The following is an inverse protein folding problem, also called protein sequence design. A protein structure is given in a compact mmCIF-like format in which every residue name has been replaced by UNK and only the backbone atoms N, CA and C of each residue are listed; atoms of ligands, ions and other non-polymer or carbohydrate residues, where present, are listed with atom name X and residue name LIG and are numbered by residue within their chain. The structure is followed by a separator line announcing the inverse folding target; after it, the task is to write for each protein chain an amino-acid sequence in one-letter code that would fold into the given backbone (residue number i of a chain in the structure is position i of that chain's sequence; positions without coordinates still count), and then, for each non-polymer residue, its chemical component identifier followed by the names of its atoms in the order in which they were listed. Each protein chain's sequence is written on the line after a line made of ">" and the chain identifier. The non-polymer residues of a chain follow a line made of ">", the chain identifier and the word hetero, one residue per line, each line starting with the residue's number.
data_IF_779874590431
#
_entry.id   IF_779874590431
#
_cell.length_a   1.000
_cell.length_b   1.000
_cell.length_c   1.000
_cell.angle_alpha   90.00
_cell.angle_beta   90.00
_cell.angle_gamma   90.00
#
_symmetry.space_group_name_H-M   'P 1'
#
loop_
_entity.id
_entity.type
_entity.pdbx_description
1 polymer ?
#
# COMPACT_ATOMS: atom_id res chain seq x y z
N UNK A 1 -6.50 2.26 26.07
CA UNK A 1 -7.14 3.05 24.85
C UNK A 1 -5.98 4.16 24.63
N UNK A 2 -4.82 4.50 25.28
CA UNK A 2 -3.70 5.60 24.32
C UNK A 2 -2.84 4.39 23.68
N UNK A 3 -2.23 3.52 24.64
CA UNK A 3 -1.02 2.51 23.71
C UNK A 3 -1.60 2.03 22.28
N UNK A 4 -2.81 2.22 21.85
CA UNK A 4 -3.57 1.61 21.01
C UNK A 4 -3.66 2.74 19.84
N UNK A 5 -4.11 3.86 20.45
CA UNK A 5 -3.73 5.39 19.04
C UNK A 5 -2.11 5.75 19.16
N UNK A 6 -0.84 5.35 19.83
CA UNK A 6 0.68 5.48 19.83
C UNK A 6 0.52 4.15 19.05
N UNK A 7 0.24 2.59 19.08
CA UNK A 7 0.53 1.69 17.55
C UNK A 7 -0.16 2.04 16.36
N UNK A 8 -1.49 2.82 15.95
CA UNK A 8 -1.95 3.20 15.08
C UNK A 8 -0.84 4.24 14.23
N UNK A 9 -0.13 5.16 15.17
CA UNK A 9 0.89 6.65 14.26
C UNK A 9 2.43 5.76 14.21
N UNK A 10 2.82 4.81 14.75
CA UNK A 10 3.87 4.19 14.85
C UNK A 10 4.47 3.30 13.69
N UNK A 11 5.66 4.04 13.11
CA UNK A 11 6.38 3.11 12.37
C UNK A 11 6.55 1.60 12.75
N UNK A 12 6.09 0.56 12.21
CA UNK A 12 6.08 -0.92 12.27
C UNK A 12 7.66 -1.37 12.12
N UNK A 13 8.44 -0.58 11.78
CA UNK A 13 9.93 -1.07 11.57
C UNK A 13 10.08 -0.81 12.75
N UNK A 14 9.70 -0.17 13.69
CA UNK A 14 10.46 0.02 14.53
C UNK A 14 9.63 -0.97 16.09
N UNK A 15 8.28 -1.03 16.00
CA UNK A 15 7.74 -1.48 16.91
C UNK A 15 6.35 -2.94 16.30
N UNK A 16 6.98 -3.08 14.99
CA UNK A 16 6.14 -4.72 14.68
C UNK A 16 7.24 -5.89 15.42
N UNK A 17 6.56 -7.06 14.79
CA UNK A 17 7.02 -8.19 16.05
C UNK A 17 7.36 -9.61 14.50
N UNK A 18 6.54 -8.87 13.10
CA UNK A 18 6.83 -10.40 12.36
C UNK A 18 5.81 -11.42 12.34
N UNK A 19 4.19 -10.69 11.80
CA UNK A 19 3.17 -11.32 12.24
C UNK A 19 3.16 -12.38 10.91
N UNK A 20 3.46 -11.80 10.10
CA UNK A 20 2.82 -13.11 8.51
C UNK A 20 3.97 -14.33 9.18
N UNK A 21 3.66 -15.31 8.05
CA UNK A 21 4.55 -16.00 8.31
C UNK A 21 5.77 -16.18 7.03
N UNK A 22 7.23 -16.76 7.36
CA UNK A 22 8.11 -15.96 7.04
C UNK A 22 8.27 -16.57 5.23
N UNK A 23 8.88 -15.44 4.70
CA UNK A 23 9.19 -15.83 3.22
C UNK A 23 7.71 -15.63 2.24
N UNK A 24 6.48 -14.66 2.58
CA UNK A 24 5.30 -14.52 1.77
C UNK A 24 5.23 -14.23 0.34
N UNK A 25 6.56 -14.01 -0.03
CA UNK A 25 7.11 -13.43 -1.43
C UNK A 25 7.11 -15.05 -2.07
N UNK A 26 7.63 -15.88 -2.09
CA UNK A 26 7.95 -17.31 -2.20
C UNK A 26 6.30 -17.90 -2.45
N UNK A 27 5.17 -17.55 -1.37
CA UNK A 27 4.06 -18.05 -1.41
C UNK A 27 3.38 -18.21 -3.12
N UNK A 28 2.63 -19.43 -3.10
CA UNK A 28 1.89 -19.41 -4.52
C UNK A 28 0.93 -20.46 -3.73
N UNK A 29 -0.88 -20.37 -4.04
CA UNK A 29 -1.96 -21.14 -3.62
C UNK A 29 -2.10 -21.51 -2.68
N UNK A 30 -1.55 -20.73 -1.77
CA UNK A 30 -1.92 -20.84 -0.51
C UNK A 30 -2.63 -19.52 0.17
N UNK A 31 -3.77 -20.49 1.13
CA UNK A 31 -4.20 -18.63 2.15
C UNK A 31 -3.99 -18.96 3.48
N UNK A 32 -3.96 -17.79 3.83
CA UNK A 32 -3.54 -16.77 4.70
C UNK A 32 -4.44 -16.51 5.70
N UNK A 33 -4.87 -17.23 6.66
CA UNK A 33 -5.96 -17.04 7.25
C UNK A 33 -6.19 -15.73 8.54
N UNK A 34 -4.85 -15.53 9.02
CA UNK A 34 -4.96 -14.25 9.94
C UNK A 34 -5.87 -14.19 10.86
N UNK A 35 -5.87 -13.31 11.89
CA UNK A 35 -5.95 -12.13 11.20
C UNK A 35 -4.18 -11.14 11.23
N UNK A 36 -4.19 -10.65 10.49
CA UNK A 36 -2.71 -10.03 10.43
C UNK A 36 -2.98 -8.46 10.57
N UNK A 37 -2.40 -7.20 11.27
CA UNK A 37 -1.97 -6.16 11.54
C UNK A 37 -0.54 -5.67 10.35
N UNK A 38 -1.13 -4.80 9.50
CA UNK A 38 0.03 -4.85 8.53
C UNK A 38 0.01 -3.39 9.01
N UNK A 39 1.33 -2.52 9.09
CA UNK A 39 1.50 -0.71 8.05
C UNK A 39 1.25 -0.98 6.54
N UNK A 40 0.77 0.26 5.85
CA UNK A 40 0.66 0.02 4.53
C UNK A 40 1.33 1.34 4.43
N UNK A 41 2.61 1.32 3.56
CA UNK A 41 3.65 2.21 3.42
C UNK A 41 3.15 2.98 2.35
N UNK A 42 2.60 2.38 1.12
CA UNK A 42 2.09 2.85 0.01
C UNK A 42 1.02 2.15 -0.72
N UNK A 43 0.11 3.49 -1.49
CA UNK A 43 -0.93 2.93 -1.99
C UNK A 43 -1.34 3.74 -3.68
N UNK A 44 -0.70 2.58 -4.67
CA UNK A 44 -0.62 3.52 -6.06
C UNK A 44 -2.02 2.79 -6.75
N UNK A 45 -2.14 3.61 -7.99
CA UNK A 45 -3.24 3.06 -8.89
C UNK A 45 -2.22 2.68 -9.90
N UNK A 46 -1.99 1.37 -9.81
CA UNK A 46 -1.21 0.77 -10.91
C UNK A 46 -2.18 0.57 -12.70
N UNK A 47 -3.65 0.98 -12.77
CA UNK A 47 -4.19 1.39 -13.53
C UNK A 47 -4.01 2.17 -14.54
N UNK A 48 -3.21 3.22 -14.17
CA UNK A 48 -3.31 4.80 -15.00
C UNK A 48 -1.48 5.35 -15.16
N UNK A 49 -0.99 6.17 -16.04
CA UNK A 49 0.06 6.36 -16.19
C UNK A 49 0.48 6.83 -14.63
N UNK A 50 1.72 7.27 -14.87
CA UNK A 50 2.86 7.71 -13.52
C UNK A 50 2.16 8.74 -13.00
N UNK A 51 1.56 9.88 -13.55
CA UNK A 51 1.62 11.06 -13.17
C UNK A 51 -0.10 11.38 -12.56
N UNK A 52 -0.59 9.88 -12.53
CA UNK A 52 -1.86 9.91 -12.05
C UNK A 52 -2.08 8.54 -11.34
N UNK A 53 -0.88 7.80 -10.56
CA UNK A 53 -0.99 6.48 -10.00
C UNK A 53 -1.05 7.37 -8.16
N UNK A 54 -0.50 8.45 -8.27
CA UNK A 54 -1.06 9.19 -6.86
C UNK A 54 -2.46 10.53 -6.65
N UNK A 55 -3.24 10.08 -7.89
CA UNK A 55 -4.50 10.83 -7.95
C UNK A 55 -5.60 9.77 -7.10
N UNK A 56 -6.90 10.38 -6.41
CA UNK A 56 -7.76 9.42 -6.18
C UNK A 56 -8.65 9.28 -7.28
N UNK A 57 -9.36 7.56 -7.40
CA UNK A 57 -9.78 7.58 -8.18
C UNK A 57 -11.47 6.90 -7.70
N UNK A 58 -11.89 7.09 -8.06
CA UNK A 58 -13.22 6.12 -7.62
C UNK A 58 -13.71 4.53 -7.73
N UNK A 59 -13.72 4.05 -6.83
CA UNK A 59 -13.51 2.53 -7.05
C UNK A 59 -14.55 1.69 -8.35
N UNK A 60 -13.84 1.29 -9.03
CA UNK A 60 -14.25 0.04 -10.08
C UNK A 60 -13.77 -0.52 -11.14
N UNK A 61 -14.28 -0.99 -12.21
CA UNK A 61 -13.53 -1.77 -13.07
C UNK A 61 -12.29 -1.27 -13.66
N UNK A 62 -11.96 0.06 -13.73
CA UNK A 62 -11.08 0.80 -14.30
C UNK A 62 -9.77 0.92 -13.48
N UNK A 63 -9.89 0.76 -12.18
CA UNK A 63 -9.46 0.81 -10.72
C UNK A 63 -8.31 -0.30 -10.74
N UNK A 64 -7.28 -0.21 -10.06
CA UNK A 64 -6.57 -1.42 -9.29
C UNK A 64 -4.86 -0.70 -8.67
N UNK A 65 -5.64 -0.69 -7.08
CA UNK A 65 -4.46 -0.65 -6.74
C UNK A 65 -3.54 -1.68 -6.05
N UNK A 66 -2.14 -1.29 -6.05
CA UNK A 66 -1.27 -1.85 -4.99
C UNK A 66 -1.05 -1.46 -4.00
N UNK A 67 -0.89 -1.97 -3.53
CA UNK A 67 -0.32 -1.72 -2.07
C UNK A 67 1.17 -2.38 -1.64
N UNK A 68 2.09 -1.88 -0.76
CA UNK A 68 3.46 -1.70 -0.24
C UNK A 68 3.08 -1.96 1.39
N UNK A 69 3.11 -2.95 1.83
CA UNK A 69 2.91 -3.29 3.32
C UNK A 69 3.97 -4.18 4.12
N UNK A 70 3.69 -4.13 5.25
CA UNK A 70 5.28 -4.80 6.22
C UNK A 70 4.53 -4.68 7.55
N UNK A 71 4.94 -5.92 7.71
CA UNK A 71 4.25 -6.37 9.50
C UNK A 71 5.79 -5.99 10.51
N UNK A 72 6.72 -5.24 9.86
CA UNK A 72 7.55 -4.88 10.72
C UNK A 72 8.78 -5.46 10.39
N UNK A 73 8.80 -6.74 9.91
CA UNK A 73 10.02 -7.25 9.45
C UNK A 73 10.24 -7.83 8.41
N UNK A 74 8.91 -8.16 7.11
CA UNK A 74 9.36 -8.52 6.19
C UNK A 74 8.12 -7.66 5.14
N UNK A 75 8.69 -7.19 4.05
CA UNK A 75 7.70 -6.28 3.39
C UNK A 75 7.07 -7.28 1.86
N UNK A 76 5.72 -7.09 2.08
CA UNK A 76 4.61 -7.76 0.98
C UNK A 76 3.84 -6.82 0.69
N UNK A 77 3.55 -7.43 -0.58
CA UNK A 77 2.52 -6.38 -1.81
C UNK A 77 1.14 -6.90 -1.71
N UNK A 78 -0.16 -6.06 -2.18
CA UNK A 78 -1.14 -6.81 -2.26
C UNK A 78 -1.59 -5.94 -3.76
N UNK A 79 -2.39 -6.50 -4.32
CA UNK A 79 -3.24 -5.91 -5.39
C UNK A 79 -4.55 -6.35 -5.26
N UNK A 80 -5.69 -5.12 -5.29
CA UNK A 80 -6.82 -5.02 -5.75
C UNK A 80 -7.45 -5.63 -6.75
N UNK A 81 -7.93 -7.14 -6.32
CA UNK A 81 -8.46 -7.96 -7.40
C UNK A 81 -10.04 -7.74 -7.61
N UNK A 82 -10.27 -7.05 -6.30
CA UNK A 82 -12.11 -6.70 -6.73
C UNK A 82 -12.32 -5.46 -6.34
N UNK A 83 -12.93 -4.68 -7.10
CA UNK A 83 -12.87 -2.91 -6.27
C UNK A 83 -13.36 -3.53 -4.98
N UNK A 84 -12.35 -2.55 -4.06
CA UNK A 84 -12.59 -2.11 -2.26
C UNK A 84 -13.53 -0.74 -2.95
N UNK A 85 -14.87 -1.00 -1.81
CA UNK A 85 -15.54 0.08 -1.79
C UNK A 85 -15.26 1.72 -0.83
N UNK A 86 -14.04 1.17 0.25
CA UNK A 86 -13.65 2.40 1.06
C UNK A 86 -13.25 3.30 0.44
N UNK A 87 -13.75 4.62 0.90
CA UNK A 87 -13.18 5.67 0.35
C UNK A 87 -11.96 5.76 0.78
N UNK A 88 -11.32 5.12 2.11
CA UNK A 88 -10.34 5.52 2.63
C UNK A 88 -8.97 5.22 1.83
N UNK A 89 -9.32 3.86 1.46
CA UNK A 89 -8.64 3.01 0.30
C UNK A 89 -8.26 4.04 -0.92
N UNK A 90 -7.46 4.87 -0.97
CA UNK A 90 -7.06 5.44 -3.04
C UNK A 90 -5.58 6.10 -2.38
N UNK A 91 -5.43 5.92 -3.56
CA UNK A 91 -4.01 6.69 -4.14
C UNK A 91 -3.40 7.72 -2.93
N UNK A 92 -4.67 8.77 -2.11
CA UNK A 92 -4.12 9.52 -1.48
C UNK A 92 -4.26 9.27 0.08
N UNK A 93 -4.68 7.73 0.65
CA UNK A 93 -4.57 7.33 1.74
C UNK A 93 -3.40 7.43 2.46
N UNK A 94 -3.66 7.89 3.82
CA UNK A 94 -2.68 8.46 4.71
C UNK A 94 -1.11 7.23 4.60
N UNK A 95 -0.13 7.45 4.31
CA UNK A 95 1.07 6.84 4.54
C UNK A 95 1.17 6.30 5.97
N UNK A 96 1.64 5.00 6.01
CA UNK A 96 1.53 4.46 7.27
C UNK A 96 0.45 3.83 8.08
N UNK A 97 -0.90 4.11 6.91
CA UNK A 97 -2.01 3.64 7.77
C UNK A 97 -2.19 2.08 8.44
N UNK A 98 -3.03 1.71 9.18
CA UNK A 98 -2.67 0.12 10.12
C UNK A 98 -3.88 -0.48 8.92
N UNK A 99 -3.67 -1.79 9.16
CA UNK A 99 -5.06 -2.68 8.05
C UNK A 99 -4.91 -4.06 8.99
N UNK A 100 -5.87 -4.59 9.23
CA UNK A 100 -6.01 -5.83 9.11
C UNK A 100 -6.43 -6.86 7.78
N UNK A 101 -5.40 -7.82 7.52
CA UNK A 101 -5.66 -8.81 6.67
C UNK A 101 -5.73 -10.17 7.36
N UNK A 102 -7.08 -10.98 6.46
CA UNK A 102 -7.54 -12.42 6.75
C UNK A 102 -8.07 -13.15 6.01
N UNK A 103 -7.97 -14.32 5.80
CA UNK A 103 -8.32 -15.20 4.75
C UNK A 103 -7.87 -14.69 3.46
N UNK A 104 -6.99 -14.41 2.90
CA UNK A 104 -6.52 -14.10 1.78
C UNK A 104 -5.55 -14.68 0.78
N UNK A 105 -6.11 -15.18 -0.08
CA UNK A 105 -5.10 -15.67 -1.23
C UNK A 105 -3.77 -15.19 -1.50
N UNK A 106 -2.72 -16.21 -1.66
CA UNK A 106 -1.18 -15.82 -1.46
C UNK A 106 -1.05 -15.87 -3.59
N UNK A 107 -0.77 -15.59 -4.47
CA UNK A 107 -0.19 -15.78 -5.45
C UNK A 107 0.38 -15.09 -5.90
N UNK A 108 1.68 -16.10 -6.26
CA UNK A 108 3.43 -15.90 -7.17
C UNK A 108 3.76 -14.38 -6.07
N UNK A 109 3.53 -14.60 -4.79
CA UNK A 109 4.13 -13.59 -3.74
C UNK A 109 2.95 -12.48 -2.98
N UNK A 110 1.87 -12.25 -4.08
CA UNK A 110 0.97 -11.32 -3.52
C UNK A 110 -0.33 -11.56 -3.22
N UNK A 111 -0.43 -10.79 -2.21
CA UNK A 111 -2.02 -10.92 -1.43
C UNK A 111 -2.72 -10.36 -2.61
N UNK A 112 -4.05 -11.13 -2.65
CA UNK A 112 -4.87 -11.01 -3.48
C UNK A 112 -5.92 -10.56 -2.73
N UNK A 113 -6.67 -9.10 -2.99
CA UNK A 113 -6.82 -8.41 -1.64
C UNK A 113 -8.51 -8.09 -2.88
N UNK A 114 -9.65 -8.19 -2.24
CA UNK A 114 -11.17 -8.58 -1.89
C UNK A 114 -11.45 -7.32 -0.43
N UNK A 115 -12.83 -7.15 -0.98
CA UNK A 115 -13.26 -6.55 0.07
C UNK A 115 -13.42 -7.09 1.32
N UNK A 116 -13.64 -8.20 1.74
CA UNK A 116 -14.02 -9.59 2.37
C UNK A 116 -12.57 -9.74 3.32
N UNK A 117 -11.21 -9.51 3.08
CA UNK A 117 -10.13 -10.10 3.34
C UNK A 117 -9.36 -9.44 4.43
N UNK A 118 -10.11 -7.67 4.30
CA UNK A 118 -9.36 -6.58 4.66
C UNK A 118 -9.92 -5.52 5.83
N UNK A 119 -9.93 -4.81 6.61
CA UNK A 119 -10.39 -4.16 7.63
C UNK A 119 -9.47 -2.60 7.41
N UNK A 120 -10.23 -1.67 7.41
CA UNK A 120 -8.79 -0.27 7.74
C UNK A 120 -9.03 -0.27 9.27
N UNK A 121 -7.69 -0.03 10.09
CA UNK A 121 -7.72 0.56 11.51
C UNK A 121 -7.62 1.57 11.81
N UNK A 122 -7.09 2.61 10.48
CA UNK A 122 -6.48 3.76 10.21
C UNK A 122 -5.46 4.27 10.96
N UNK A 123 -4.99 5.66 11.52
CA UNK A 123 -4.00 5.82 11.46
C UNK A 123 -2.68 6.57 10.56
N UNK A 124 -1.71 7.17 10.52
CA UNK A 124 -0.56 7.86 9.85
C UNK A 124 0.71 7.90 10.77
N UNK A 125 1.88 7.10 9.60
CA UNK A 125 3.24 7.80 10.15
C UNK A 125 3.99 9.13 9.63
N UNK A 126 4.31 10.18 10.39
CA UNK A 126 4.82 11.30 10.05
C UNK A 126 5.42 11.52 8.95
N UNK A 127 6.47 10.29 9.02
CA UNK A 127 7.67 10.26 8.07
C UNK A 127 7.57 9.82 6.56
N UNK A 128 6.78 8.77 6.78
CA UNK A 128 5.88 8.66 5.80
C UNK A 128 4.96 9.14 4.53
N UNK A 129 4.30 10.15 5.37
CA UNK A 129 4.06 10.95 4.58
C UNK A 129 4.11 11.85 3.91
N UNK A 130 5.52 12.96 4.79
CA UNK A 130 6.56 13.73 4.46
C UNK A 130 6.96 12.93 3.35
N UNK A 131 7.61 11.68 3.52
CA UNK A 131 8.02 10.94 2.37
C UNK A 131 7.75 11.40 0.84
N UNK A 132 5.84 10.50 1.65
CA UNK A 132 4.89 10.33 0.15
C UNK A 132 4.92 11.83 -0.41
N UNK A 133 4.62 13.31 0.61
CA UNK A 133 4.21 13.99 -0.01
C UNK A 133 5.81 14.87 -1.09
N UNK A 134 7.05 14.60 -0.54
CA UNK A 134 7.84 14.41 -1.56
C UNK A 134 7.97 13.70 -2.88
N UNK A 135 7.75 12.57 -3.01
CA UNK A 135 7.35 11.96 -4.16
C UNK A 135 6.72 12.23 -4.95
N UNK A 136 5.24 12.85 -4.51
CA UNK A 136 4.31 12.94 -5.26
C UNK A 136 4.74 14.51 -6.29
N UNK A 137 5.77 15.40 -5.05
CA UNK A 137 5.73 16.70 -5.67
C UNK A 137 6.67 16.33 -7.26
N UNK A 138 8.03 15.19 -6.64
CA UNK A 138 8.53 15.03 -7.90
C UNK A 138 8.46 14.52 -8.94
N UNK A 139 7.27 13.37 -8.78
CA UNK A 139 6.27 12.85 -9.70
C UNK A 139 6.03 13.64 -11.19
N UNK A 140 5.28 15.10 -10.15
CA UNK A 140 4.36 16.16 -10.94
C UNK A 140 5.46 17.54 -11.20
N UNK A 141 6.39 17.35 -11.51
CA UNK A 141 7.40 18.06 -11.83
C UNK A 141 7.65 18.24 -13.21
N UNK A 142 7.75 19.37 -14.13
CA UNK A 142 7.54 19.18 -15.66
C UNK A 142 9.17 18.52 -15.97
N UNK A 143 8.97 17.17 -16.95
CA UNK A 143 9.87 16.41 -17.96
C UNK A 143 11.03 17.88 -17.89
N UNK A 144 12.10 17.44 -17.22
CA UNK A 144 13.38 18.28 -17.08
C UNK A 144 14.08 17.10 -18.47
N UNK A 145 14.18 17.44 -19.56
CA UNK A 145 14.99 17.18 -20.43
C UNK A 145 15.39 18.03 -21.36
N UNK A 146 17.06 18.37 -21.77
CA UNK A 146 17.71 18.68 -22.46
C UNK A 146 17.15 18.74 -23.97
N UNK A 147 16.59 19.20 -24.37
CA UNK A 147 16.59 18.64 -25.80
C UNK A 147 17.55 19.05 -26.74
N UNK A 148 18.32 17.86 -27.04
CA UNK A 148 19.43 17.49 -28.17
C UNK A 148 18.88 17.86 -29.36
N UNK A 149 18.93 19.44 -30.15
CA UNK A 149 18.31 19.70 -31.30
C UNK A 149 19.60 18.70 -32.41
N UNK A 150 19.67 17.44 -32.23
CA UNK A 150 20.10 16.58 -33.05
C UNK A 150 18.87 15.25 -33.83
N UNK A 151 18.57 16.37 -34.15
CA UNK A 151 17.52 15.13 -35.40
C UNK A 151 18.15 15.43 -36.83
N UNK A 152 19.13 14.58 -36.84
CA UNK A 152 19.66 14.70 -38.23
C UNK A 152 18.84 14.07 -39.28
#
# INVERSE_FOLDING_TARGET
>A
KLCFGQALNSDMNYTGAGVLPPNVHQMHLVELAGPFVLQVDEVINISCPLKERYKGAPPGHKRCLKFSMTDGVQRVFGMEYRPIPNKILEAQAPAGFKMVIQNVNVRRGLLILVPEVLEVLGGSVEELEAARGRLVHEVNKPPRGKRSRTGV
#
